data_IF_762691348696
#
_entry.id   IF_762691348696
#
_cell.length_a   1.000
_cell.length_b   1.000
_cell.length_c   1.000
_cell.angle_alpha   90.00
_cell.angle_beta   90.00
_cell.angle_gamma   90.00
#
_symmetry.space_group_name_H-M   'P 1'
#
loop_
_entity.id
_entity.type
_entity.pdbx_description
1 polymer ?
#
# COMPACT_ATOMS: atom_id res chain seq x y z
N UNK A 1 -1.81 -12.12 -38.26
CA UNK A 1 -0.88 -12.38 -37.31
C UNK A 1 -1.21 -12.88 -36.40
N UNK A 2 -0.71 -13.59 -35.77
CA UNK A 2 -1.22 -14.41 -34.28
C UNK A 2 -0.65 -13.56 -33.20
N UNK A 3 -0.88 -12.92 -32.29
CA UNK A 3 -0.25 -12.88 -31.08
C UNK A 3 -0.27 -14.02 -29.74
N UNK A 4 0.90 -14.66 -30.35
CA UNK A 4 1.48 -15.21 -29.68
C UNK A 4 1.76 -15.10 -27.86
N UNK A 5 1.95 -15.69 -27.03
CA UNK A 5 2.48 -15.27 -25.84
C UNK A 5 3.60 -14.96 -25.54
N UNK A 6 3.27 -13.55 -25.27
CA UNK A 6 4.73 -12.35 -25.21
C UNK A 6 4.89 -13.06 -23.28
N UNK A 7 6.05 -13.50 -23.07
CA UNK A 7 6.82 -13.36 -21.61
C UNK A 7 6.77 -12.27 -21.09
N UNK A 8 5.59 -12.46 -19.98
CA UNK A 8 4.88 -11.27 -19.30
C UNK A 8 6.36 -11.19 -18.26
N UNK A 9 7.31 -11.60 -18.01
CA UNK A 9 8.60 -11.13 -17.28
C UNK A 9 9.44 -9.90 -17.88
N UNK A 10 9.13 -9.74 -18.60
CA UNK A 10 9.41 -8.18 -19.56
C UNK A 10 8.72 -7.29 -19.70
N UNK A 11 7.52 -6.49 -18.68
CA UNK A 11 7.14 -5.73 -18.81
C UNK A 11 7.76 -4.87 -17.72
N UNK A 12 8.83 -4.54 -18.53
CA UNK A 12 9.70 -3.05 -18.58
C UNK A 12 8.92 -2.22 -17.04
N UNK A 13 8.92 -2.23 -16.05
CA UNK A 13 8.04 -0.95 -15.33
C UNK A 13 7.83 0.21 -16.61
N UNK A 14 6.69 0.30 -16.59
CA UNK A 14 6.71 1.21 -17.55
C UNK A 14 6.76 2.56 -16.14
N UNK A 15 6.93 3.71 -16.75
CA UNK A 15 6.62 4.86 -16.24
C UNK A 15 6.00 5.34 -15.79
N UNK A 16 4.52 4.21 -15.40
CA UNK A 16 3.55 4.11 -14.66
C UNK A 16 4.33 4.65 -12.97
N UNK A 17 3.64 5.37 -12.62
CA UNK A 17 3.97 6.05 -11.07
C UNK A 17 2.76 5.44 -10.02
N UNK A 18 3.09 4.09 -9.65
CA UNK A 18 2.12 3.29 -8.97
C UNK A 18 2.11 3.66 -7.31
N UNK A 19 0.82 4.52 -6.71
CA UNK A 19 0.89 5.18 -5.64
C UNK A 19 -0.48 3.87 -4.74
N UNK A 20 -0.48 3.76 -3.65
CA UNK A 20 -1.08 2.88 -2.54
C UNK A 20 -1.52 3.56 -1.34
N UNK A 21 -2.28 3.31 -0.50
CA UNK A 21 -2.62 3.62 0.53
C UNK A 21 -2.66 2.81 1.80
N UNK A 22 -2.31 2.87 2.56
CA UNK A 22 -1.81 1.91 3.82
C UNK A 22 -2.19 2.68 5.16
N UNK A 23 -3.40 2.14 6.24
CA UNK A 23 -3.95 2.39 7.38
C UNK A 23 -3.46 1.50 8.45
N UNK A 24 -2.61 0.44 8.08
CA UNK A 24 -2.01 -0.64 9.29
C UNK A 24 -0.65 0.15 9.93
N UNK A 25 -0.69 0.68 11.16
CA UNK A 25 0.39 0.84 11.42
C UNK A 25 1.26 -0.60 11.50
N UNK A 26 2.33 -0.28 10.71
CA UNK A 26 3.20 -1.48 10.59
C UNK A 26 4.10 -2.23 11.83
N UNK A 27 4.60 -1.37 12.78
CA UNK A 27 4.90 -1.65 13.67
C UNK A 27 3.97 -2.65 14.70
N UNK A 28 2.67 -1.95 14.77
CA UNK A 28 2.01 -2.62 16.07
C UNK A 28 1.57 -3.95 15.52
N UNK A 29 1.16 -4.09 13.89
CA UNK A 29 1.09 -5.51 13.17
C UNK A 29 2.39 -6.23 13.49
N UNK A 30 3.51 -6.10 13.40
CA UNK A 30 4.57 -6.65 13.61
C UNK A 30 4.48 -7.12 15.09
N UNK A 31 4.67 -6.45 16.02
CA UNK A 31 4.75 -6.72 17.27
C UNK A 31 3.41 -7.69 17.56
N UNK A 32 2.04 -7.19 17.01
CA UNK A 32 1.06 -8.44 17.11
C UNK A 32 1.51 -10.02 16.59
N UNK A 33 2.11 -9.77 14.98
CA UNK A 33 2.42 -11.10 14.70
C UNK A 33 3.42 -11.79 15.48
N UNK A 34 4.10 -11.11 16.46
CA UNK A 34 5.46 -11.33 16.94
C UNK A 34 5.08 -12.40 18.23
N UNK A 35 3.88 -11.94 18.38
CA UNK A 35 2.97 -12.12 19.82
C UNK A 35 2.52 -13.16 19.51
N UNK A 36 1.92 -13.42 18.38
CA UNK A 36 0.99 -14.69 18.50
C UNK A 36 1.49 -15.63 17.00
N UNK A 37 3.02 -15.44 16.94
CA UNK A 37 3.55 -16.13 15.93
C UNK A 37 2.96 -17.59 16.22
N UNK A 38 3.65 -18.01 17.25
CA UNK A 38 3.60 -19.59 17.71
C UNK A 38 2.32 -20.20 17.45
N UNK A 39 1.09 -19.41 17.53
CA UNK A 39 -0.55 -19.95 17.02
C UNK A 39 -1.00 -19.39 15.70
N UNK A 40 -0.20 -19.24 14.98
CA UNK A 40 -0.99 -18.65 13.83
C UNK A 40 0.04 -19.66 12.46
N UNK A 41 -0.80 -20.77 12.31
CA UNK A 41 0.14 -21.42 11.39
C UNK A 41 -0.11 -20.74 10.13
N UNK A 42 1.01 -20.43 9.37
CA UNK A 42 1.60 -19.96 8.10
C UNK A 42 1.20 -18.25 7.80
N UNK A 43 1.14 -17.47 9.03
CA UNK A 43 1.46 -16.63 9.12
C UNK A 43 0.50 -15.22 8.83
N UNK A 44 -0.44 -14.23 9.54
CA UNK A 44 -0.68 -13.52 9.33
C UNK A 44 -0.28 -12.64 8.19
N UNK A 45 -1.16 -12.49 6.94
CA UNK A 45 -0.68 -11.23 5.99
C UNK A 45 -1.10 -10.26 6.76
N UNK A 46 -0.10 -9.00 6.25
CA UNK A 46 -0.83 -7.37 6.48
C UNK A 46 -1.92 -7.22 5.87
N UNK A 47 -3.19 -7.68 6.12
CA UNK A 47 -4.40 -7.12 5.02
C UNK A 47 -5.09 -6.22 6.23
N UNK A 48 -5.63 -4.89 5.43
CA UNK A 48 -6.40 -4.17 6.16
C UNK A 48 -7.40 -4.98 6.72
N UNK A 49 -7.80 -5.79 6.47
CA UNK A 49 -9.45 -6.86 6.39
C UNK A 49 -8.98 -7.29 8.38
N UNK A 50 -8.00 -7.84 8.18
CA UNK A 50 -7.53 -8.55 9.49
C UNK A 50 -7.09 -7.49 10.52
N UNK A 51 -6.66 -6.58 10.07
CA UNK A 51 -6.37 -5.40 10.91
C UNK A 51 -7.96 -4.96 11.38
N UNK A 52 -8.50 -4.47 10.48
CA UNK A 52 -10.19 -4.14 10.98
C UNK A 52 -10.89 -4.56 11.88
N UNK A 53 -10.99 -6.14 11.71
CA UNK A 53 -11.21 -7.24 12.61
C UNK A 53 -10.51 -6.92 14.00
N UNK A 54 -9.36 -7.08 13.96
CA UNK A 54 -8.73 -7.47 15.55
C UNK A 54 -9.41 -6.09 16.30
N UNK A 55 -8.89 -4.74 15.33
CA UNK A 55 -9.56 -3.95 16.28
C UNK A 55 -11.03 -3.77 16.16
N UNK A 56 -12.12 -4.05 15.72
CA UNK A 56 -13.16 -4.48 16.03
C UNK A 56 -13.68 -5.48 17.20
N UNK A 57 -12.81 -6.34 17.78
CA UNK A 57 -13.15 -7.53 18.48
C UNK A 57 -12.49 -6.52 19.55
N UNK A 58 -11.42 -5.98 19.38
CA UNK A 58 -10.98 -5.05 20.65
C UNK A 58 -12.43 -3.91 20.92
N UNK A 59 -12.80 -3.49 20.36
CA UNK A 59 -13.92 -2.18 20.53
C UNK A 59 -15.05 -2.51 20.94
N UNK A 60 -15.42 -4.00 20.64
CA UNK A 60 -16.41 -4.77 21.35
C UNK A 60 -16.28 -5.10 22.50
N UNK A 61 -15.49 -5.84 23.26
CA UNK A 61 -14.51 -5.84 24.26
C UNK A 61 -14.40 -4.98 25.22
N UNK A 62 -13.83 -3.91 24.81
CA UNK A 62 -14.04 -2.45 25.44
C UNK A 62 -15.42 -1.85 25.90
N UNK A 63 -16.56 -2.11 24.71
CA UNK A 63 -17.28 -1.79 24.81
C UNK A 63 -18.36 -2.07 25.75
N UNK A 64 -18.52 -3.84 25.81
CA UNK A 64 -19.05 -4.22 26.68
C UNK A 64 -18.56 -3.87 28.37
N UNK A 65 -17.12 -3.97 28.39
CA UNK A 65 -16.77 -2.98 29.62
C UNK A 65 -17.07 -1.59 29.83
N UNK A 66 -17.42 -0.91 29.05
CA UNK A 66 -17.87 0.48 29.44
C UNK A 66 -19.14 0.50 29.47
N UNK A 67 -19.98 -0.67 29.17
CA UNK A 67 -21.36 -0.73 29.31
C UNK A 67 -21.35 -1.21 30.73
N UNK A 68 -20.88 -2.36 31.16
CA UNK A 68 -21.03 -2.42 32.86
C UNK A 68 -20.36 -1.84 33.79
N UNK A 69 -19.88 -1.00 33.71
CA UNK A 69 -19.02 0.07 34.30
C UNK A 69 -20.07 1.22 34.40
N UNK A 70 -21.11 1.36 33.61
CA UNK A 70 -22.69 2.08 33.26
C UNK A 70 -23.34 1.65 34.32
N UNK A 71 -23.35 0.27 34.85
CA UNK A 71 -24.49 -0.56 35.43
C UNK A 71 -26.02 -0.66 34.65
N UNK A 72 -25.49 -0.85 33.44
CA UNK A 72 -26.62 -1.46 32.62
C UNK A 72 -26.74 -2.99 32.66
N UNK A 73 -27.86 -3.20 33.40
CA UNK A 73 -28.48 -5.11 33.65
C UNK A 73 -28.18 -5.92 31.66
N UNK A 74 -27.19 -7.01 31.51
CA UNK A 74 -27.29 -7.60 30.68
C UNK A 74 -28.39 -8.84 30.79
N UNK A 75 -29.15 -8.47 32.43
CA UNK A 75 -29.43 -10.09 32.39
C UNK A 75 -30.98 -10.63 32.48
N UNK A 76 -31.39 -9.26 31.68
CA UNK A 76 -33.19 -9.19 31.85
C UNK A 76 -33.02 -8.03 31.00
N UNK A 77 -33.59 -8.65 29.32
CA UNK A 77 -33.90 -8.14 28.15
C UNK A 77 -34.67 -8.30 28.08
N UNK A 78 -35.67 -8.03 27.14
CA UNK A 78 -36.69 -8.57 26.09
C UNK A 78 -35.85 -8.50 24.66
N UNK A 79 -35.96 -9.72 23.80
CA UNK A 79 -35.19 -9.85 22.72
C UNK A 79 -35.72 -9.70 21.72
N UNK A 80 -35.20 -8.44 20.65
CA UNK A 80 -35.41 -7.57 19.42
C UNK A 80 -36.17 -8.70 18.59
N UNK A 81 -37.46 -8.23 17.66
CA UNK A 81 -38.57 -9.19 16.74
C UNK A 81 -38.23 -8.52 15.71
N UNK A 82 -38.13 -8.71 14.48
CA UNK A 82 -38.12 -7.97 13.13
C UNK A 82 -40.10 -8.25 12.93
N UNK A 83 -40.44 -9.09 13.69
CA UNK A 83 -42.13 -9.52 13.28
C UNK A 83 -43.04 -8.79 14.21
N UNK A 84 -42.33 -8.20 15.38
CA UNK A 84 -43.06 -7.56 15.99
C UNK A 84 -42.69 -6.15 16.12
N UNK A 85 -41.85 -5.90 15.44
CA UNK A 85 -41.27 -4.16 15.30
C UNK A 85 -40.23 -3.98 16.47
N UNK A 86 -39.68 -4.92 17.26
CA UNK A 86 -39.53 -4.59 18.69
C UNK A 86 -37.91 -4.37 18.55
N UNK A 87 -37.49 -3.08 18.86
CA UNK A 87 -35.87 -2.95 19.58
C UNK A 87 -35.58 -3.48 20.20
N UNK A 88 -33.93 -3.52 20.33
CA UNK A 88 -33.47 -4.09 21.77
C UNK A 88 -33.51 -3.35 22.70
N UNK A 89 -34.03 -3.40 24.18
CA UNK A 89 -33.69 -2.23 25.09
C UNK A 89 -32.83 -1.51 25.28
N UNK A 90 -32.02 -2.44 25.45
CA UNK A 90 -30.56 -1.49 25.75
C UNK A 90 -29.36 -0.83 24.58
N UNK A 91 -30.18 -0.97 23.04
CA UNK A 91 -29.14 -1.16 22.09
C UNK A 91 -28.88 0.31 22.27
N UNK A 92 -29.41 1.78 22.63
CA UNK A 92 -29.15 2.43 22.85
C UNK A 92 -28.37 3.29 23.99
N UNK A 93 -27.83 2.32 24.60
CA UNK A 93 -27.12 2.59 25.27
C UNK A 93 -25.81 1.72 25.28
N UNK A 94 -25.49 0.52 24.64
CA UNK A 94 -25.13 -0.37 23.94
C UNK A 94 -23.93 0.55 23.14
N UNK A 95 -24.82 1.23 21.85
CA UNK A 95 -24.50 2.26 20.99
C UNK A 95 -23.23 3.07 21.60
N UNK A 96 -23.96 4.12 23.02
CA UNK A 96 -23.23 5.11 23.41
C UNK A 96 -21.93 4.75 23.94
N UNK A 97 -22.33 3.75 24.96
CA UNK A 97 -20.46 2.87 25.61
C UNK A 97 -19.72 2.70 24.12
N UNK A 98 -20.10 2.25 23.15
CA UNK A 98 -19.14 2.16 21.90
C UNK A 98 -18.71 3.69 21.27
N UNK A 99 -19.43 4.63 21.44
CA UNK A 99 -19.28 5.60 21.10
C UNK A 99 -18.24 6.74 21.92
N UNK A 100 -18.33 6.08 23.16
CA UNK A 100 -17.08 6.50 24.37
C UNK A 100 -16.03 5.66 24.49
N UNK A 101 -15.85 4.46 23.74
CA UNK A 101 -14.24 4.25 23.15
C UNK A 101 -13.23 4.71 22.64
N UNK A 102 -12.55 5.03 23.71
CA UNK A 102 -10.98 5.60 22.64
C UNK A 102 -9.84 4.41 23.16
N UNK A 103 -9.52 3.94 21.98
CA UNK A 103 -7.80 3.52 22.17
C UNK A 103 -7.19 3.26 20.91
N UNK A 104 -5.71 2.97 21.02
CA UNK A 104 -4.80 2.78 19.86
C UNK A 104 -4.30 2.06 19.17
N UNK A 105 -5.66 1.21 17.98
CA UNK A 105 -5.61 0.21 17.07
C UNK A 105 -4.48 -0.39 17.01
N UNK A 106 -4.89 -1.02 16.08
CA UNK A 106 -3.71 -1.31 14.58
C UNK A 106 -3.51 -0.44 13.49
N UNK A 107 -4.80 -0.23 13.19
CA UNK A 107 -5.20 0.87 12.33
C UNK A 107 -5.17 2.09 12.80
N UNK A 108 -4.44 2.66 13.82
CA UNK A 108 -3.60 3.59 14.49
C UNK A 108 -5.10 4.31 15.61
N UNK A 109 -4.98 5.43 16.03
CA UNK A 109 -6.24 5.92 16.80
C UNK A 109 -7.69 5.64 16.66
N UNK A 110 -8.30 5.03 17.38
CA UNK A 110 -10.14 4.77 17.16
C UNK A 110 -10.91 5.25 18.18
N UNK A 111 -11.52 6.24 17.76
CA UNK A 111 -12.96 6.88 18.66
C UNK A 111 -13.86 7.32 17.52
N UNK A 112 -14.95 7.51 18.42
CA UNK A 112 -16.08 7.77 17.55
C UNK A 112 -16.81 9.30 17.58
N UNK A 113 -17.10 9.92 16.40
CA UNK A 113 -18.33 10.88 16.51
C UNK A 113 -19.45 10.50 15.60
N UNK A 114 -20.25 10.62 16.30
CA UNK A 114 -22.19 10.37 15.56
C UNK A 114 -21.69 9.25 15.10
N UNK A 115 -21.25 8.22 15.81
CA UNK A 115 -20.72 6.39 15.08
C UNK A 115 -20.04 6.50 13.87
N UNK A 116 -19.08 7.93 13.54
CA UNK A 116 -18.23 7.63 12.67
C UNK A 116 -17.14 7.51 13.32
N UNK A 117 -15.53 6.80 12.38
CA UNK A 117 -14.26 6.84 12.95
C UNK A 117 -13.81 8.14 13.05
N UNK A 118 -13.13 8.76 13.75
CA UNK A 118 -12.35 10.07 13.76
C UNK A 118 -11.54 9.70 13.85
N UNK A 119 -10.28 10.90 13.70
CA UNK A 119 -8.91 11.28 13.42
C UNK A 119 -8.42 9.85 12.48
N UNK A 120 -9.02 9.25 11.96
CA UNK A 120 -8.28 8.53 10.97
C UNK A 120 -7.21 9.12 9.91
N UNK A 121 -5.73 8.60 9.71
CA UNK A 121 -4.71 8.39 9.21
C UNK A 121 -4.41 7.41 8.66
N UNK A 122 -3.71 8.03 7.16
CA UNK A 122 -3.49 7.19 5.95
C UNK A 122 -1.83 7.24 5.18
N UNK A 123 -1.21 6.42 5.53
CA UNK A 123 -0.83 6.54 5.01
C UNK A 123 -0.77 6.32 3.27
N UNK A 124 0.25 7.13 2.15
CA UNK A 124 0.54 7.59 0.92
C UNK A 124 1.61 6.58 0.86
N UNK A 125 1.65 5.66 0.12
CA UNK A 125 2.96 4.69 -0.18
C UNK A 125 3.19 5.06 -1.79
N UNK A 126 4.14 5.13 -2.04
CA UNK A 126 4.61 4.61 -3.15
C UNK A 126 5.42 3.55 -3.86
N UNK A 127 5.16 3.01 -5.02
CA UNK A 127 6.05 1.79 -5.50
C UNK A 127 7.61 2.17 -5.47
N UNK A 128 8.86 1.71 -5.10
CA UNK A 128 10.14 2.47 -5.54
C UNK A 128 10.69 1.56 -5.95
N UNK A 129 11.83 1.57 -7.10
CA UNK A 129 12.50 0.39 -6.97
C UNK A 129 13.90 0.67 -6.27
N UNK A 130 14.42 -0.48 -5.61
CA UNK A 130 14.84 -0.75 -4.25
C UNK A 130 16.33 -1.26 -5.29
N UNK A 131 17.16 -0.14 -5.77
CA UNK A 131 18.49 -0.97 -6.31
C UNK A 131 19.63 -1.95 -5.52
N UNK A 132 19.61 -1.46 -4.60
CA UNK A 132 20.34 -2.71 -3.27
C UNK A 132 19.43 -3.95 -3.18
N UNK A 133 18.29 -4.57 -3.19
CA UNK A 133 17.18 -5.09 -2.93
C UNK A 133 16.78 -6.09 -4.59
N UNK A 134 16.82 -5.16 -5.40
CA UNK A 134 16.83 -5.79 -6.69
C UNK A 134 14.99 -5.84 -6.72
N UNK A 135 14.30 -5.39 -6.02
CA UNK A 135 13.08 -5.35 -6.22
C UNK A 135 11.86 -4.70 -5.55
N UNK A 136 11.16 -4.35 -5.98
CA UNK A 136 10.08 -3.22 -6.25
C UNK A 136 9.53 -2.93 -4.57
N UNK A 137 9.67 -1.74 -3.71
CA UNK A 137 9.30 -2.18 -2.62
C UNK A 137 8.55 -0.64 -2.15
N UNK A 138 6.75 -1.01 -1.39
CA UNK A 138 6.64 0.58 -1.46
C UNK A 138 6.98 1.10 0.28
N UNK A 139 7.45 2.79 -0.32
CA UNK A 139 7.76 3.03 0.78
C UNK A 139 6.58 4.43 0.63
N UNK A 140 6.39 4.45 2.37
CA UNK A 140 5.61 5.91 2.55
C UNK A 140 6.23 7.19 2.03
N UNK A 141 5.30 7.96 1.42
CA UNK A 141 5.65 9.46 0.90
C UNK A 141 5.28 10.43 0.96
N UNK A 142 4.27 10.34 2.32
CA UNK A 142 3.41 11.17 2.88
C UNK A 142 2.34 10.67 3.56
N UNK A 143 1.52 11.24 4.51
CA UNK A 143 0.23 10.91 5.19
C UNK A 143 -0.99 11.81 4.79
N UNK A 144 -2.36 11.22 4.57
CA UNK A 144 -3.71 11.79 4.91
C UNK A 144 -4.23 11.64 6.04
N UNK A 145 -4.45 12.69 6.82
CA UNK A 145 -5.76 12.82 7.80
C UNK A 145 -6.74 13.58 8.00
N UNK A 146 -7.91 12.87 8.53
CA UNK A 146 -8.81 13.20 8.55
C UNK A 146 -8.82 14.70 9.41
N UNK A 147 -9.44 15.68 9.61
CA UNK A 147 -9.13 16.82 10.00
C UNK A 147 -10.23 16.99 11.64
N UNK A 148 -9.20 17.22 12.97
CA UNK A 148 -9.97 17.68 13.92
C UNK A 148 -11.08 18.51 14.25
N UNK A 149 -12.25 18.90 14.40
CA UNK A 149 -13.15 19.62 14.81
C UNK A 149 -12.58 20.76 15.85
N UNK A 150 -11.37 19.99 16.45
CA UNK A 150 -10.72 20.34 17.58
C UNK A 150 -9.06 20.34 17.52
N UNK A 151 -8.28 21.42 16.99
CA UNK A 151 -7.32 21.55 18.01
C UNK A 151 -6.27 21.66 17.50
N UNK A 152 -5.43 19.98 16.42
CA UNK A 152 -4.32 19.80 15.80
C UNK A 152 -3.87 19.03 15.28
N UNK A 153 -4.96 18.64 14.26
CA UNK A 153 -4.93 17.23 13.31
C UNK A 153 -5.27 18.85 11.91
N UNK A 154 -4.54 18.96 11.60
CA UNK A 154 -4.43 19.59 9.87
C UNK A 154 -5.21 18.58 8.62
N UNK A 155 -6.25 18.86 8.90
CA UNK A 155 -7.14 18.12 7.42
C UNK A 155 -6.10 18.58 6.64
N UNK A 156 -6.03 17.36 5.54
CA UNK A 156 -5.57 16.68 4.29
C UNK A 156 -4.23 15.92 4.51
N UNK A 157 -3.72 16.19 3.27
CA UNK A 157 -2.30 15.81 2.78
C UNK A 157 -0.91 16.44 3.27
N UNK A 158 -0.42 15.38 3.67
CA UNK A 158 0.84 15.55 4.43
C UNK A 158 2.05 14.92 3.46
N UNK A 159 2.85 15.35 2.74
CA UNK A 159 3.95 14.95 2.11
C UNK A 159 4.92 15.14 2.69
N UNK A 160 5.64 14.18 2.85
CA UNK A 160 7.43 14.19 3.57
C UNK A 160 8.19 14.75 2.31
N UNK A 161 7.90 14.67 1.01
CA UNK A 161 9.05 14.93 -0.28
C UNK A 161 7.77 15.45 -1.14
N UNK A 162 7.64 16.68 -1.71
CA UNK A 162 7.17 16.36 -3.09
C UNK A 162 7.73 16.19 -4.36
N UNK A 163 9.04 16.39 -3.91
CA UNK A 163 9.71 15.26 -5.27
C UNK A 163 9.52 14.00 -5.31
N UNK A 164 8.84 13.21 -4.37
CA UNK A 164 9.03 11.78 -4.57
C UNK A 164 7.49 11.98 -4.80
N UNK A 165 6.94 12.51 -5.32
CA UNK A 165 5.48 12.40 -6.44
C UNK A 165 5.71 12.53 -8.21
N UNK A 166 6.76 12.96 -8.07
CA UNK A 166 7.44 12.91 -9.31
C UNK A 166 8.27 11.43 -9.65
N UNK A 167 7.72 11.17 -10.69
CA UNK A 167 8.84 10.18 -12.06
C UNK A 167 10.51 10.50 -11.35
N UNK A 168 11.31 10.46 -10.43
CA UNK A 168 12.53 10.98 -10.67
C UNK A 168 12.83 9.96 -11.95
N UNK A 169 12.98 10.93 -12.98
CA UNK A 169 13.47 9.81 -14.14
C UNK A 169 14.85 9.31 -13.44
N UNK A 170 14.86 7.98 -13.30
CA UNK A 170 15.82 7.42 -13.11
C UNK A 170 16.95 7.96 -14.47
N UNK A 171 18.06 8.16 -14.17
CA UNK A 171 19.32 8.44 -15.42
C UNK A 171 19.14 7.21 -16.34
N UNK A 172 18.25 7.14 -16.91
CA UNK A 172 17.91 6.03 -17.60
C UNK A 172 19.24 5.50 -18.49
N UNK A 173 20.05 5.17 -17.93
CA UNK A 173 21.45 4.75 -19.33
C UNK A 173 20.56 4.05 -19.93
N UNK A 174 19.58 3.58 -20.95
CA UNK A 174 18.91 3.27 -21.78
C UNK A 174 20.63 2.57 -22.63
N UNK A 175 21.03 1.19 -22.85
CA UNK A 175 21.43 0.77 -23.76
C UNK A 175 20.35 0.56 -24.71
N UNK A 176 20.53 0.98 -25.79
CA UNK A 176 19.49 0.51 -26.96
C UNK A 176 20.28 -0.47 -27.59
N UNK A 177 19.83 -2.41 -27.36
CA UNK A 177 19.91 -3.37 -28.24
C UNK A 177 19.72 -3.54 -29.41
N UNK A 178 20.24 -2.96 -30.22
CA UNK A 178 19.77 -3.20 -32.03
C UNK A 178 20.51 -4.42 -32.00
N UNK A 179 19.77 -5.26 -32.66
CA UNK A 179 19.57 -6.87 -33.11
C UNK A 179 19.51 -6.60 -34.60
N UNK A 180 20.80 -6.87 -35.21
CA UNK A 180 20.82 -6.99 -36.88
C UNK A 180 20.93 -8.16 -37.44
N UNK A 181 20.61 -8.71 -38.56
CA UNK A 181 21.12 -9.79 -39.71
C UNK A 181 22.24 -8.97 -40.57
N UNK A 182 23.44 -9.67 -40.43
CA UNK A 182 24.15 -9.35 -41.97
C UNK A 182 23.46 -9.53 -42.69
N UNK A 183 23.23 -8.12 -43.48
CA UNK A 183 23.15 -7.66 -45.22
C UNK A 183 24.17 -7.47 -45.97
N UNK A 184 24.01 -7.27 -47.44
CA UNK A 184 25.26 -6.74 -48.39
C UNK A 184 25.49 -5.12 -48.60
N UNK A 185 24.20 -4.63 -47.92
CA UNK A 185 23.80 -3.21 -48.20
C UNK A 185 23.88 -2.39 -46.91
N UNK A 186 23.50 -2.91 -45.71
CA UNK A 186 23.25 -2.11 -44.47
C UNK A 186 23.81 -2.34 -43.40
N UNK A 187 24.75 -3.21 -43.80
CA UNK A 187 25.79 -3.57 -42.47
C UNK A 187 27.25 -3.90 -42.48
N UNK A 188 27.98 -2.60 -41.95
CA UNK A 188 29.27 -2.78 -42.46
C UNK A 188 30.07 -3.67 -41.40
N UNK A 189 31.21 -4.59 -41.55
CA UNK A 189 32.04 -5.98 -40.64
C UNK A 189 33.12 -5.22 -40.42
N UNK A 190 33.09 -4.56 -39.57
CA UNK A 190 34.66 -3.77 -38.85
C UNK A 190 35.49 -4.83 -38.17
N UNK A 191 36.49 -5.35 -38.33
CA UNK A 191 37.47 -6.31 -37.42
C UNK A 191 38.15 -4.78 -37.15
N UNK A 192 38.84 -5.05 -35.86
CA UNK A 192 39.53 -4.49 -35.10
C UNK A 192 40.78 -5.77 -34.08
N UNK A 193 41.89 -5.58 -34.63
CA UNK A 193 42.81 -6.84 -34.25
C UNK A 193 43.33 -6.00 -33.52
N UNK A 194 43.27 -6.34 -32.02
CA UNK A 194 44.15 -6.01 -30.69
C UNK A 194 44.73 -7.77 -30.07
N UNK A 195 46.06 -7.56 -30.28
CA UNK A 195 46.93 -8.22 -30.32
C UNK A 195 46.96 -9.76 -31.23
N UNK A 196 46.94 -11.05 -30.41
CA UNK A 196 46.50 -12.28 -31.80
C UNK A 196 45.46 -12.61 -31.43
N UNK A 197 43.70 -11.68 -31.40
CA UNK A 197 42.80 -11.77 -31.23
C UNK A 197 42.28 -10.97 -32.37
N UNK A 198 41.25 -11.89 -33.38
CA UNK A 198 40.53 -10.93 -33.96
C UNK A 198 39.02 -10.94 -33.39
N UNK A 199 38.61 -9.73 -33.20
CA UNK A 199 37.19 -9.37 -33.06
C UNK A 199 36.89 -8.95 -34.01
N UNK A 200 35.52 -9.63 -34.42
CA UNK A 200 34.43 -9.03 -35.41
C UNK A 200 32.93 -8.10 -35.00
N UNK A 201 32.67 -6.79 -35.20
CA UNK A 201 32.01 -5.94 -34.94
C UNK A 201 31.13 -5.89 -36.14
N UNK A 202 29.90 -5.24 -36.42
CA UNK A 202 28.55 -5.10 -37.30
C UNK A 202 28.36 -3.57 -37.09
N UNK A 203 28.60 -2.55 -38.16
CA UNK A 203 28.21 -1.10 -37.75
C UNK A 203 27.50 -1.13 -38.68
N UNK A 204 26.75 -0.07 -38.26
CA UNK A 204 25.18 1.15 -39.26
C UNK A 204 25.72 2.39 -39.98
N UNK A 205 25.79 1.94 -41.53
CA UNK A 205 26.31 3.37 -41.85
C UNK A 205 24.93 4.05 -42.21
N UNK A 206 24.99 5.20 -41.46
CA UNK A 206 24.07 6.32 -41.68
C UNK A 206 24.46 7.72 -42.52
N UNK A 207 24.02 7.42 -44.01
CA UNK A 207 24.42 8.92 -44.89
C UNK A 207 23.80 10.13 -44.64
N UNK A 208 24.68 11.07 -44.35
CA UNK A 208 24.26 12.08 -44.04
C UNK A 208 22.70 12.39 -42.94
N UNK A 209 22.49 12.72 -42.31
CA UNK A 209 21.73 14.28 -41.51
C UNK A 209 21.80 15.29 -41.69
N UNK A 210 21.09 16.20 -42.72
CA UNK A 210 21.62 17.59 -42.54
C UNK A 210 21.31 18.65 -41.26
N UNK A 211 21.36 18.81 -39.97
CA UNK A 211 20.13 19.69 -39.68
C UNK A 211 19.46 20.62 -40.39
N UNK A 212 18.15 20.14 -39.78
CA UNK A 212 17.06 21.42 -39.55
C UNK A 212 16.21 20.96 -38.54
#
# INVERSE_FOLDING_TARGET
>A
MDMKSGNWSRLSFSEALVFGFNIIDEKKFQDFQQRYAATVTGGLRGSTRVALTLDSVELLARGLVELDDTGTDLSNFTPASCVAERKWDIGEDLKDAFAAVAFDGITGPISFYNGIRSRVTVDILKLKFNNELGLPTFITVGNWSQGNLYGDIRDGIQMLDRTMLTNEKPEINKTLIITTIPGSSCTIKNEITVGRQQLSFYDKYFPHFQSL
#
